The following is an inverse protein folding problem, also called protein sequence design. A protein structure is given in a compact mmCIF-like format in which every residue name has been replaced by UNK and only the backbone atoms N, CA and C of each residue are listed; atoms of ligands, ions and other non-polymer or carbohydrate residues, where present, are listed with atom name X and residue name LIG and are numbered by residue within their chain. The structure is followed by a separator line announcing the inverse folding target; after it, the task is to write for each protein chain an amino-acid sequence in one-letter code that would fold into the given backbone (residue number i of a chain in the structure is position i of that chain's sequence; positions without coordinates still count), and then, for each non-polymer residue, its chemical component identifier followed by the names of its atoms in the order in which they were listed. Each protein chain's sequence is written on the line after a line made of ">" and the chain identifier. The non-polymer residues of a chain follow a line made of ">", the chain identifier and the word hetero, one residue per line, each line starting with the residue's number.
data_IF_156111619791
#
_entry.id   IF_156111619791
#
_cell.length_a   1.000
_cell.length_b   1.000
_cell.length_c   1.000
_cell.angle_alpha   90.00
_cell.angle_beta   90.00
_cell.angle_gamma   90.00
#
_symmetry.space_group_name_H-M   'P 1'
#
loop_
_entity.id
_entity.type
_entity.pdbx_description
1 polymer ?
#
# COMPACT_ATOMS: atom_id res chain seq x y z
N UNK A 1 50.61 10.47 -24.74
CA UNK A 1 48.97 10.65 -25.45
C UNK A 1 48.63 11.54 -24.19
N UNK A 2 48.26 12.91 -24.12
CA UNK A 2 47.64 13.36 -22.82
C UNK A 2 46.13 13.14 -22.72
N UNK A 3 45.11 12.66 -21.82
CA UNK A 3 43.90 12.12 -22.03
C UNK A 3 42.89 13.38 -21.33
N UNK A 4 43.34 14.94 -21.03
CA UNK A 4 42.94 15.80 -20.31
C UNK A 4 42.74 16.87 -21.51
N UNK A 5 41.45 17.16 -21.35
CA UNK A 5 41.49 18.85 -21.61
C UNK A 5 41.29 19.62 -20.68
N UNK A 6 42.39 20.58 -21.41
CA UNK A 6 41.96 21.87 -20.51
C UNK A 6 40.33 22.72 -20.75
N UNK A 7 39.99 23.15 -19.54
CA UNK A 7 39.05 24.59 -19.28
C UNK A 7 39.59 25.62 -20.08
N UNK A 8 38.63 26.46 -20.65
CA UNK A 8 38.69 28.14 -20.79
C UNK A 8 40.19 28.79 -19.86
N UNK A 9 40.18 28.58 -18.81
CA UNK A 9 40.79 28.52 -17.52
C UNK A 9 42.31 28.36 -17.41
N UNK A 10 42.53 26.96 -18.43
CA UNK A 10 43.28 26.63 -18.56
C UNK A 10 44.04 25.20 -17.12
N UNK A 11 42.61 25.16 -16.91
CA UNK A 11 42.99 24.12 -15.48
C UNK A 11 42.22 22.43 -16.18
N UNK A 12 42.73 21.27 -15.57
CA UNK A 12 42.77 19.87 -16.56
C UNK A 12 41.38 19.41 -15.81
N UNK A 13 40.43 19.15 -16.67
CA UNK A 13 39.24 18.66 -16.78
C UNK A 13 39.25 17.45 -17.03
N UNK A 14 38.28 16.60 -15.97
CA UNK A 14 38.32 15.10 -16.29
C UNK A 14 36.90 14.57 -16.97
N UNK A 15 37.93 13.79 -18.04
CA UNK A 15 36.23 13.63 -18.48
C UNK A 15 35.17 13.37 -18.74
N UNK A 16 35.01 12.94 -17.41
CA UNK A 16 33.18 12.60 -16.76
C UNK A 16 32.97 14.45 -16.78
N UNK A 17 33.56 15.01 -16.38
CA UNK A 17 32.98 16.71 -15.85
C UNK A 17 32.60 17.21 -17.56
N UNK A 18 32.96 16.60 -18.49
CA UNK A 18 32.65 16.88 -19.85
C UNK A 18 31.43 16.45 -20.20
N UNK A 19 30.95 15.32 -19.68
CA UNK A 19 29.89 14.69 -20.18
C UNK A 19 28.53 15.18 -19.39
N UNK A 20 28.49 15.96 -17.98
CA UNK A 20 27.55 17.03 -17.71
C UNK A 20 27.33 18.36 -17.88
N UNK A 21 28.29 18.56 -18.64
CA UNK A 21 28.17 20.31 -19.19
C UNK A 21 27.38 20.68 -20.50
N UNK A 22 26.80 19.78 -21.19
CA UNK A 22 25.95 19.23 -22.29
C UNK A 22 24.40 19.78 -21.64
N UNK A 23 24.20 19.35 -20.20
CA UNK A 23 22.49 19.26 -19.32
C UNK A 23 22.38 21.47 -19.62
N UNK A 24 21.98 21.66 -20.59
CA UNK A 24 21.42 23.33 -20.24
C UNK A 24 20.89 23.24 -18.61
N UNK A 25 20.84 23.98 -17.84
CA UNK A 25 20.34 24.24 -16.53
C UNK A 25 18.91 24.45 -16.79
N UNK A 26 18.22 24.98 -18.30
CA UNK A 26 16.70 24.78 -18.84
C UNK A 26 15.88 23.88 -18.71
N UNK A 27 17.17 22.36 -19.03
CA UNK A 27 16.43 21.04 -19.34
C UNK A 27 16.67 20.60 -17.87
N UNK A 28 17.49 20.91 -16.76
CA UNK A 28 17.37 20.34 -15.71
C UNK A 28 15.94 21.42 -14.83
N UNK A 29 15.68 22.40 -15.23
CA UNK A 29 14.26 23.23 -14.59
C UNK A 29 13.27 22.69 -15.55
N UNK A 30 13.02 22.60 -16.70
CA UNK A 30 12.36 22.05 -17.65
C UNK A 30 11.42 20.22 -17.06
N UNK A 31 12.57 19.39 -16.21
CA UNK A 31 12.30 18.23 -15.65
C UNK A 31 11.73 18.58 -14.21
N UNK A 32 12.35 19.41 -13.99
CA UNK A 32 12.09 19.81 -12.12
C UNK A 32 10.56 20.42 -12.13
N UNK A 33 9.89 21.05 -13.55
CA UNK A 33 8.85 21.67 -13.29
C UNK A 33 7.71 20.70 -13.73
N UNK A 34 8.25 20.02 -14.52
CA UNK A 34 7.07 18.43 -15.34
C UNK A 34 7.39 17.57 -14.06
N UNK A 35 7.59 17.55 -13.28
CA UNK A 35 7.76 16.70 -12.12
C UNK A 35 6.92 17.91 -10.89
N UNK A 36 6.78 18.74 -10.84
CA UNK A 36 6.18 19.74 -9.79
C UNK A 36 4.46 19.81 -10.28
N UNK A 37 4.34 19.73 -11.62
CA UNK A 37 2.79 19.91 -11.84
C UNK A 37 1.84 18.68 -11.97
N UNK A 38 2.00 17.43 -11.77
CA UNK A 38 1.24 16.28 -11.11
C UNK A 38 1.47 16.30 -9.48
N UNK A 39 -0.19 17.30 -9.37
CA UNK A 39 -0.36 16.70 -8.44
C UNK A 39 -0.60 15.38 -7.89
N UNK A 40 -1.31 14.93 -6.51
CA UNK A 40 -1.18 13.52 -5.90
C UNK A 40 -2.24 12.76 -6.53
N UNK A 41 -2.12 11.31 -7.15
CA UNK A 41 -2.72 10.90 -7.95
C UNK A 41 -3.86 10.26 -7.37
N UNK A 42 -4.69 11.33 -6.63
CA UNK A 42 -5.85 10.85 -5.95
C UNK A 42 -6.75 10.40 -7.15
N UNK A 43 -7.57 10.60 -7.90
CA UNK A 43 -8.59 10.56 -8.77
C UNK A 43 -8.05 9.19 -9.57
N UNK A 44 -6.78 8.47 -9.79
CA UNK A 44 -6.37 7.53 -10.11
C UNK A 44 -6.98 6.21 -9.00
N UNK A 45 -6.14 7.30 -8.02
CA UNK A 45 -6.15 6.18 -6.47
C UNK A 45 -7.94 5.73 -6.78
N UNK A 46 -8.59 6.75 -6.87
CA UNK A 46 -10.10 6.35 -6.45
C UNK A 46 -10.77 5.29 -7.55
N UNK A 47 -9.93 5.48 -8.52
CA UNK A 47 -10.80 4.61 -10.08
C UNK A 47 -10.18 3.05 -9.75
N UNK A 48 -8.97 3.43 -9.40
CA UNK A 48 -8.48 1.84 -9.01
C UNK A 48 -9.04 0.77 -8.23
N UNK A 49 -9.06 1.74 -7.32
CA UNK A 49 -9.02 0.69 -5.73
C UNK A 49 -10.92 0.54 -5.94
N UNK A 50 -11.79 1.53 -6.64
CA UNK A 50 -13.18 0.88 -7.01
C UNK A 50 -13.04 -0.11 -7.77
N UNK A 51 -12.19 -0.22 -9.04
CA UNK A 51 -12.54 -1.40 -9.78
C UNK A 51 -11.35 -2.82 -9.11
N UNK A 52 -10.73 -2.35 -8.80
CA UNK A 52 -10.19 -3.91 -7.66
C UNK A 52 -11.71 -4.66 -6.69
N UNK A 53 -12.48 -3.56 -6.17
CA UNK A 53 -12.94 -4.12 -4.98
C UNK A 53 -14.49 -4.88 -5.70
N UNK A 54 -14.68 -4.67 -7.19
CA UNK A 54 -15.59 -4.39 -7.83
C UNK A 54 -15.21 -6.02 -8.28
N UNK A 55 -13.93 -6.48 -8.83
CA UNK A 55 -13.55 -7.22 -9.16
C UNK A 55 -13.33 -8.84 -7.96
N UNK A 56 -13.05 -8.12 -6.97
CA UNK A 56 -12.62 -8.82 -5.65
C UNK A 56 -13.68 -9.13 -5.13
N UNK A 57 -15.10 -8.78 -4.71
CA UNK A 57 -16.17 -8.74 -4.07
C UNK A 57 -17.37 -8.88 -4.89
N UNK A 58 -17.60 -8.05 -6.09
CA UNK A 58 -19.19 -7.64 -6.20
C UNK A 58 -19.22 -8.57 -7.36
N UNK A 59 -18.52 -8.94 -8.57
CA UNK A 59 -18.13 -10.22 -9.51
C UNK A 59 -18.08 -10.95 -8.73
N UNK A 60 -17.50 -11.54 -7.48
CA UNK A 60 -17.55 -12.88 -7.39
C UNK A 60 -19.06 -13.37 -6.44
N UNK A 61 -19.75 -12.37 -5.56
CA UNK A 61 -20.82 -12.20 -4.89
C UNK A 61 -21.99 -12.04 -6.50
N UNK A 62 -21.91 -11.65 -7.05
CA UNK A 62 -23.26 -11.73 -7.95
C UNK A 62 -22.91 -12.75 -9.10
N UNK A 63 -22.21 -13.75 -9.05
CA UNK A 63 -21.70 -14.59 -10.15
C UNK A 63 -21.88 -16.17 -9.13
N UNK A 64 -21.83 -16.01 -8.25
CA UNK A 64 -21.61 -17.00 -7.19
C UNK A 64 -19.99 -17.87 -7.08
N UNK A 65 -19.49 -17.21 -7.53
CA UNK A 65 -17.85 -17.47 -7.87
C UNK A 65 -17.35 -16.91 -6.37
N UNK A 66 -17.52 -16.99 -5.14
CA UNK A 66 -17.28 -16.98 -4.22
C UNK A 66 -16.41 -17.74 -3.11
N UNK A 67 -15.14 -17.61 -2.77
CA UNK A 67 -14.44 -18.49 -2.44
C UNK A 67 -14.41 -19.13 -1.34
N UNK A 68 -14.07 -20.14 -0.80
CA UNK A 68 -14.59 -20.58 0.35
C UNK A 68 -14.15 -20.25 1.79
N UNK A 69 -13.09 -19.12 1.54
CA UNK A 69 -12.28 -18.27 2.89
C UNK A 69 -13.41 -17.12 2.98
N UNK A 70 -13.61 -16.74 1.12
CA UNK A 70 -14.92 -15.33 1.98
C UNK A 70 -16.50 -15.96 2.02
N UNK A 71 -16.94 -16.86 1.52
CA UNK A 71 -17.70 -17.37 2.15
C UNK A 71 -18.43 -17.65 3.56
N UNK A 72 -16.79 -18.54 4.24
CA UNK A 72 -16.90 -18.19 5.41
C UNK A 72 -16.57 -17.14 6.18
N UNK A 73 -16.34 -15.64 5.82
CA UNK A 73 -16.27 -14.55 6.59
C UNK A 73 -17.54 -14.06 6.19
N UNK A 74 -18.49 -14.15 5.23
CA UNK A 74 -19.50 -13.65 5.07
C UNK A 74 -21.16 -14.14 6.08
N UNK A 75 -20.71 -15.89 6.07
CA UNK A 75 -20.87 -17.05 6.81
C UNK A 75 -20.61 -16.05 8.32
N UNK A 76 -19.85 -16.32 9.00
CA UNK A 76 -19.39 -15.55 10.07
C UNK A 76 -20.04 -14.22 10.75
N UNK A 77 -20.01 -13.66 9.54
CA UNK A 77 -20.67 -12.10 9.86
C UNK A 77 -22.46 -12.32 10.15
N UNK A 78 -22.88 -13.06 9.31
CA UNK A 78 -24.85 -13.05 9.51
C UNK A 78 -24.52 -14.18 10.59
N UNK A 79 -23.92 -15.59 11.06
CA UNK A 79 -24.11 -16.10 12.41
C UNK A 79 -24.18 -15.28 13.59
N UNK A 80 -22.96 -13.98 13.62
CA UNK A 80 -23.05 -13.50 14.54
C UNK A 80 -24.10 -12.03 14.74
N UNK A 81 -24.53 -12.21 14.15
CA UNK A 81 -25.68 -11.54 13.95
C UNK A 81 -27.16 -11.76 14.40
N UNK A 82 -27.02 -13.26 14.17
CA UNK A 82 -27.97 -14.18 14.76
C UNK A 82 -27.82 -15.17 16.41
N UNK A 83 -26.77 -13.97 17.02
CA UNK A 83 -26.23 -14.12 18.47
C UNK A 83 -25.20 -15.37 18.67
N UNK A 84 -24.79 -16.07 17.69
CA UNK A 84 -23.10 -16.33 17.19
C UNK A 84 -22.28 -16.48 18.47
N UNK A 85 -21.67 -17.15 18.81
CA UNK A 85 -20.47 -16.58 20.20
C UNK A 85 -19.05 -16.88 19.16
N UNK A 86 -18.24 -15.78 19.03
CA UNK A 86 -16.71 -15.82 18.25
C UNK A 86 -15.76 -16.85 19.32
N UNK A 87 -15.07 -17.64 18.62
CA UNK A 87 -14.40 -18.80 19.17
C UNK A 87 -14.72 -20.13 20.14
N UNK A 88 -15.88 -20.16 20.40
CA UNK A 88 -16.90 -21.22 20.68
C UNK A 88 -17.57 -22.05 19.40
N UNK A 89 -18.49 -20.80 18.52
CA UNK A 89 -19.24 -21.38 17.63
C UNK A 89 -18.53 -21.55 16.31
N UNK A 90 -17.23 -20.63 15.94
CA UNK A 90 -16.78 -20.11 14.83
C UNK A 90 -15.24 -20.26 15.09
N UNK A 91 -14.35 -21.38 14.66
CA UNK A 91 -12.79 -20.89 14.80
C UNK A 91 -12.13 -20.15 13.86
N UNK A 92 -12.08 -19.44 13.78
CA UNK A 92 -11.33 -18.05 12.76
C UNK A 92 -10.19 -17.55 12.85
N UNK A 93 -9.33 -17.69 11.68
CA UNK A 93 -7.67 -16.75 12.20
C UNK A 93 -7.72 -15.23 12.38
N UNK A 94 -9.03 -14.83 11.97
CA UNK A 94 -9.24 -13.58 11.99
C UNK A 94 -9.09 -13.00 13.06
N UNK A 95 -8.39 -11.40 13.05
CA UNK A 95 -8.26 -10.75 14.54
C UNK A 95 -10.11 -10.45 14.87
N UNK A 96 -10.27 -9.87 16.01
CA UNK A 96 -11.53 -9.26 17.06
C UNK A 96 -11.95 -8.28 16.34
N UNK A 97 -11.24 -7.16 15.71
CA UNK A 97 -11.99 -5.97 15.10
C UNK A 97 -12.66 -6.03 13.68
N UNK A 98 -12.25 -7.86 12.98
CA UNK A 98 -12.68 -8.14 11.82
C UNK A 98 -13.90 -8.71 11.95
N UNK A 99 -14.13 -9.56 13.44
CA UNK A 99 -15.06 -9.59 13.39
C UNK A 99 -16.44 -8.82 13.69
N UNK A 100 -15.82 -7.59 13.78
CA UNK A 100 -16.97 -6.65 14.29
C UNK A 100 -17.17 -6.06 12.81
N UNK A 101 -15.93 -5.98 11.91
CA UNK A 101 -16.90 -5.20 10.96
C UNK A 101 -17.78 -6.00 10.12
N UNK A 102 -17.25 -7.52 9.95
CA UNK A 102 -18.22 -8.59 9.46
C UNK A 102 -19.68 -8.64 10.59
N UNK A 103 -19.52 -8.36 11.51
CA UNK A 103 -20.75 -8.25 12.32
C UNK A 103 -21.68 -7.00 11.94
N UNK A 104 -21.23 -5.98 11.49
CA UNK A 104 -21.73 -4.56 11.28
C UNK A 104 -22.46 -4.72 9.76
N UNK A 105 -21.49 -5.38 9.11
CA UNK A 105 -22.09 -5.68 7.34
C UNK A 105 -23.14 -6.43 7.47
N UNK A 106 -23.25 -7.40 8.41
CA UNK A 106 -24.45 -8.73 8.70
C UNK A 106 -23.44 -9.92 7.25
N UNK A 107 -22.78 -9.65 7.05
CA UNK A 107 -22.48 -10.94 6.12
C UNK A 107 -22.89 -10.35 4.50
N UNK A 108 -23.38 -9.07 4.19
CA UNK A 108 -24.03 -8.70 3.07
C UNK A 108 -22.52 -8.03 1.99
N UNK A 109 -23.29 -7.82 0.47
CA UNK A 109 -22.40 -7.14 -0.46
C UNK A 109 -22.00 -6.01 -0.03
N UNK A 110 -22.44 -5.31 1.52
CA UNK A 110 -22.23 -3.95 1.90
C UNK A 110 -20.52 -4.07 2.59
N UNK A 111 -20.36 -4.98 2.79
CA UNK A 111 -18.71 -5.54 3.09
C UNK A 111 -17.96 -4.93 2.15
N UNK A 112 -18.24 -4.81 0.82
CA UNK A 112 -17.29 -3.96 -0.73
C UNK A 112 -17.33 -2.68 0.05
N UNK A 113 -18.05 -2.09 0.44
CA UNK A 113 -17.89 -0.36 0.97
C UNK A 113 -16.49 -0.25 1.85
N UNK A 114 -16.73 -1.00 3.11
CA UNK A 114 -15.08 -1.72 4.05
C UNK A 114 -14.27 -1.82 3.64
N UNK A 115 -14.33 -2.56 2.38
CA UNK A 115 -12.92 -2.63 1.50
C UNK A 115 -12.50 -2.20 0.32
N UNK A 116 -13.32 -1.36 -0.43
CA UNK A 116 -13.13 -0.16 -0.79
C UNK A 116 -12.38 0.91 -0.32
N UNK A 117 -13.13 0.97 0.93
CA UNK A 117 -12.51 2.46 1.74
C UNK A 117 -10.83 1.96 2.39
N UNK A 118 -10.62 0.46 2.92
CA UNK A 118 -9.40 0.00 2.88
C UNK A 118 -8.67 -0.21 1.61
N UNK A 119 -9.15 -0.39 0.84
CA UNK A 119 -8.26 -0.55 -0.62
C UNK A 119 -7.85 0.99 -1.18
N UNK A 120 -8.46 1.91 -0.99
CA UNK A 120 -8.31 3.43 -1.47
C UNK A 120 -7.32 4.02 -0.49
N UNK A 121 -7.09 3.72 1.22
CA UNK A 121 -6.18 4.04 1.93
C UNK A 121 -5.00 3.32 1.86
N UNK A 122 -4.81 1.77 1.36
CA UNK A 122 -3.73 1.02 1.06
C UNK A 122 -2.88 1.75 0.12
N UNK A 123 -4.23 2.27 -1.25
CA UNK A 123 -3.08 3.24 -2.39
C UNK A 123 -2.80 4.28 -1.57
N UNK A 124 -3.42 5.17 -1.16
CA UNK A 124 -2.11 6.39 -0.52
C UNK A 124 -1.14 6.02 0.04
N UNK A 125 -1.27 5.10 0.88
CA UNK A 125 -0.03 4.98 2.00
C UNK A 125 1.06 3.97 1.34
N UNK A 126 0.69 3.92 0.21
CA UNK A 126 1.43 2.61 -0.52
C UNK A 126 2.04 3.57 -2.05
N UNK A 127 1.48 4.49 -2.60
CA UNK A 127 1.77 5.06 -2.95
C UNK A 127 2.67 6.63 -2.66
N UNK A 128 2.50 7.27 -1.48
CA UNK A 128 3.04 8.35 -0.63
C UNK A 128 4.65 7.36 -0.52
N UNK A 129 4.75 5.82 0.39
CA UNK A 129 6.01 5.19 0.64
C UNK A 129 6.69 4.94 -0.54
N UNK A 130 6.32 4.70 -1.99
CA UNK A 130 6.99 4.25 -3.20
C UNK A 130 7.46 5.90 -3.86
N UNK A 131 6.73 6.83 -3.66
CA UNK A 131 7.01 8.10 -3.91
C UNK A 131 8.22 8.42 -2.48
N UNK A 132 8.52 8.08 -1.88
CA UNK A 132 9.69 8.62 -1.11
C UNK A 132 11.12 7.93 -1.16
N UNK A 133 10.66 6.34 -1.30
CA UNK A 133 11.65 5.54 -1.21
C UNK A 133 12.70 5.87 -3.08
N UNK A 134 11.87 6.04 -4.04
CA UNK A 134 11.87 6.07 -5.20
C UNK A 134 12.48 7.57 -5.78
N UNK A 135 11.67 8.49 -5.45
CA UNK A 135 12.22 9.97 -5.81
C UNK A 135 11.42 9.83 -6.87
N UNK A 136 10.60 8.52 -7.48
CA UNK A 136 10.38 8.74 -8.65
C UNK A 136 8.78 8.30 -9.26
N UNK A 137 7.72 9.26 -9.06
CA UNK A 137 6.64 9.85 -9.16
C UNK A 137 5.48 8.74 -10.49
N UNK A 138 6.69 8.43 -11.48
CA UNK A 138 6.40 7.47 -12.50
C UNK A 138 6.30 6.15 -12.08
N UNK A 139 7.42 5.56 -11.02
CA UNK A 139 7.73 3.90 -10.76
C UNK A 139 6.65 3.89 -9.46
N UNK A 140 6.08 5.13 -9.21
CA UNK A 140 5.37 4.70 -7.67
C UNK A 140 3.94 4.91 -8.63
N UNK A 141 3.37 5.35 -9.40
CA UNK A 141 2.27 5.31 -10.04
C UNK A 141 2.35 3.52 -10.80
N UNK A 142 3.16 3.18 -11.39
CA UNK A 142 3.59 1.87 -11.98
C UNK A 142 3.38 0.89 -10.89
N UNK A 143 4.26 1.20 -9.76
CA UNK A 143 3.66 -0.02 -8.40
C UNK A 143 2.21 0.12 -7.83
N UNK A 144 1.34 1.25 -7.68
CA UNK A 144 0.32 1.36 -7.64
C UNK A 144 -0.69 0.25 -8.50
N UNK A 145 -0.61 0.91 -9.56
CA UNK A 145 -1.07 -0.26 -11.09
C UNK A 145 -0.96 -1.71 -10.68
N UNK A 146 0.20 -2.11 -10.42
CA UNK A 146 0.17 -3.78 -10.07
C UNK A 146 -0.13 -4.12 -9.02
N UNK A 147 -0.24 -3.48 -7.68
CA UNK A 147 -0.96 -3.82 -6.65
C UNK A 147 -2.17 -3.65 -6.78
N UNK A 148 -3.10 -2.66 -7.39
CA UNK A 148 -4.82 -3.22 -7.66
C UNK A 148 -5.03 -4.08 -8.44
N UNK A 149 -3.92 -4.43 -9.45
CA UNK A 149 -3.91 -5.54 -10.53
C UNK A 149 -3.91 -7.16 -9.71
N UNK A 150 -2.59 -7.07 -8.56
CA UNK A 150 -2.64 -8.05 -7.87
C UNK A 150 -4.00 -8.37 -7.01
N UNK A 151 -4.46 -7.49 -5.95
CA UNK A 151 -5.40 -7.25 -5.14
C UNK A 151 -6.65 -7.87 -6.06
N UNK A 152 -6.35 -7.50 -7.27
CA UNK A 152 -7.97 -7.44 -8.16
C UNK A 152 -8.16 -9.12 -8.62
N UNK A 153 -6.77 -9.78 -8.36
CA UNK A 153 -6.69 -11.65 -9.12
C UNK A 153 -6.79 -12.15 -8.04
N UNK A 154 -6.18 -12.18 -6.73
CA UNK A 154 -6.06 -12.66 -5.70
C UNK A 154 -7.62 -12.53 -4.78
N UNK A 155 -8.47 -11.47 -5.09
CA UNK A 155 -9.77 -11.17 -4.85
C UNK A 155 -11.04 -12.70 -4.88
N UNK A 156 -10.37 -13.68 -6.13
CA UNK A 156 -11.25 -14.59 -6.17
C UNK A 156 -10.51 -15.75 -5.18
N UNK A 157 -9.31 -15.58 -4.48
CA UNK A 157 -9.18 -16.66 -3.48
C UNK A 157 -8.56 -15.97 -1.94
N UNK A 158 -8.44 -14.89 -2.32
CA UNK A 158 -7.82 -14.37 -1.22
C UNK A 158 -8.56 -13.66 0.37
N UNK A 159 -7.92 -13.64 1.73
CA UNK A 159 -9.07 -13.51 2.44
C UNK A 159 -9.20 -11.55 2.91
N UNK A 160 -10.05 -11.56 3.18
CA UNK A 160 -10.56 -9.88 2.99
C UNK A 160 -10.08 -9.37 4.58
N UNK A 161 -10.20 -9.80 5.58
CA UNK A 161 -9.26 -9.36 6.37
C UNK A 161 -8.26 -9.10 6.12
N UNK A 162 -7.21 -9.86 5.73
CA UNK A 162 -5.82 -9.34 5.07
C UNK A 162 -5.85 -7.87 4.30
N UNK A 163 -6.90 -7.70 3.05
CA UNK A 163 -7.36 -6.72 2.13
C UNK A 163 -7.76 -5.36 3.32
N UNK A 164 -8.45 -5.46 4.21
CA UNK A 164 -9.25 -4.34 5.21
C UNK A 164 -7.78 -4.12 5.76
N UNK A 165 -6.71 -4.79 6.26
CA UNK A 165 -5.83 -4.37 7.42
C UNK A 165 -4.54 -4.32 6.60
N UNK A 166 -4.38 -4.08 5.22
CA UNK A 166 -3.38 -3.04 4.30
C UNK A 166 -3.36 -1.44 4.80
N UNK A 167 -4.24 -0.62 4.23
CA UNK A 167 -3.56 0.49 4.58
C UNK A 167 -3.07 0.74 6.60
N UNK A 168 -3.54 -0.09 7.30
CA UNK A 168 -2.47 0.27 8.37
C UNK A 168 -1.18 -0.27 8.40
N UNK A 169 -0.79 -1.31 7.22
CA UNK A 169 0.41 -1.78 7.26
C UNK A 169 0.99 -1.06 6.65
N UNK A 170 0.45 -0.29 5.35
CA UNK A 170 0.96 0.67 4.23
C UNK A 170 1.23 1.93 5.43
N UNK A 171 0.74 2.06 6.20
CA UNK A 171 0.86 3.67 6.99
C UNK A 171 2.04 3.13 7.86
N UNK A 172 1.89 2.07 8.15
CA UNK A 172 2.91 1.54 9.12
C UNK A 172 4.29 1.74 8.28
N UNK A 173 4.83 1.05 7.31
CA UNK A 173 5.92 1.04 6.11
C UNK A 173 5.91 2.96 5.80
N UNK A 174 4.99 3.77 5.39
CA UNK A 174 5.15 4.48 4.90
C UNK A 174 5.90 5.47 6.25
N UNK A 175 5.15 5.27 7.27
CA UNK A 175 6.42 6.21 8.32
C UNK A 175 7.42 5.66 8.41
N UNK A 176 7.71 4.24 8.71
CA UNK A 176 9.40 3.92 8.22
C UNK A 176 10.41 4.38 6.75
N UNK A 177 9.46 4.16 6.05
CA UNK A 177 9.85 5.29 5.06
C UNK A 177 10.79 6.50 4.77
N UNK A 178 9.69 7.23 5.40
CA UNK A 178 9.81 8.65 6.01
C UNK A 178 10.97 8.90 7.35
N UNK A 179 10.95 7.89 8.13
CA UNK A 179 12.46 7.84 8.73
C UNK A 179 13.79 7.69 8.22
N UNK A 180 13.78 6.22 7.30
CA UNK A 180 14.74 5.55 6.36
C UNK A 180 15.11 7.30 5.16
N UNK A 181 14.31 7.68 5.17
CA UNK A 181 14.60 9.14 4.28
C UNK A 181 15.87 10.25 5.20
N UNK A 182 14.22 10.36 6.06
CA UNK A 182 15.01 11.43 7.89
C UNK A 182 15.15 10.75 8.59
N UNK A 183 16.18 9.92 9.23
CA UNK A 183 16.80 9.44 10.90
C UNK A 183 16.23 10.64 12.15
N UNK A 184 16.40 11.77 11.74
CA UNK A 184 16.30 12.40 12.57
C UNK A 184 14.32 12.53 13.22
N UNK A 185 13.85 12.20 11.96
CA UNK A 185 12.29 12.11 12.38
C UNK A 185 11.89 10.70 13.48
N UNK A 186 11.96 10.67 14.61
CA UNK A 186 12.01 9.33 15.30
C UNK A 186 10.33 9.13 16.06
N UNK A 187 9.76 10.63 15.99
CA UNK A 187 8.09 10.57 16.73
C UNK A 187 7.57 9.58 16.01
N UNK A 188 7.46 8.67 14.71
CA UNK A 188 6.92 8.44 13.92
C UNK A 188 6.66 6.85 14.33
N UNK A 189 7.65 6.07 15.54
CA UNK A 189 7.53 4.89 15.63
C UNK A 189 6.32 4.53 16.63
N UNK A 190 5.93 5.21 17.50
CA UNK A 190 4.64 4.97 17.91
C UNK A 190 3.52 4.68 16.95
N UNK A 191 3.79 5.16 16.43
CA UNK A 191 2.48 5.48 15.29
C UNK A 191 2.58 4.53 14.14
N UNK A 192 3.86 3.86 14.56
CA UNK A 192 3.82 2.42 13.25
C UNK A 192 3.03 1.52 14.19
N UNK A 193 4.12 1.41 15.83
CA UNK A 193 3.17 0.52 16.78
C UNK A 193 2.05 0.32 17.01
N UNK A 194 1.13 1.08 16.54
CA UNK A 194 -0.30 1.62 16.78
C UNK A 194 -1.00 1.11 15.68
N UNK A 195 -0.63 1.55 14.40
CA UNK A 195 -0.90 1.06 13.28
C UNK A 195 -0.90 -0.62 12.78
N UNK A 196 0.28 -1.25 13.20
CA UNK A 196 0.83 -2.21 13.56
C UNK A 196 -0.43 -3.22 14.40
N UNK A 197 -0.67 -2.76 15.75
CA UNK A 197 -1.89 -3.50 16.57
C UNK A 197 -2.80 -3.48 15.64
N UNK A 198 -3.36 -2.28 15.23
CA UNK A 198 -4.81 -2.03 14.47
C UNK A 198 -5.26 -3.47 13.26
N UNK A 199 -3.44 -3.52 12.45
CA UNK A 199 -3.88 -4.37 11.66
C UNK A 199 -3.53 -5.78 12.37
N UNK A 200 -2.81 -5.87 13.39
CA UNK A 200 -3.04 -7.17 14.43
C UNK A 200 -4.39 -7.76 14.67
N UNK A 201 -5.08 -6.83 15.04
CA UNK A 201 -6.29 -7.57 15.46
C UNK A 201 -7.57 -7.28 14.26
N UNK A 202 -7.06 -6.84 12.73
CA UNK A 202 -7.49 -7.45 11.87
C UNK A 202 -7.27 -8.74 11.13
N UNK A 203 -5.93 -8.82 11.29
CA UNK A 203 -5.38 -10.11 10.34
C UNK A 203 -3.63 -10.30 10.92
N UNK A 204 -3.91 -11.39 11.95
CA UNK A 204 -3.17 -11.60 13.05
C UNK A 204 -2.25 -12.07 12.43
N UNK A 205 -1.91 -12.74 11.21
CA UNK A 205 -0.93 -14.14 10.98
C UNK A 205 -0.06 -12.91 10.08
N UNK A 206 -1.01 -12.42 8.71
CA UNK A 206 -0.06 -11.34 7.97
C UNK A 206 0.57 -10.38 8.27
N UNK A 207 -0.18 -9.71 9.28
CA UNK A 207 0.68 -8.65 10.34
C UNK A 207 2.07 -9.01 11.03
N UNK A 208 1.63 -10.03 11.25
CA UNK A 208 2.74 -10.72 12.46
C UNK A 208 4.20 -10.85 11.08
N UNK A 209 3.82 -11.50 9.98
CA UNK A 209 4.91 -12.09 9.25
C UNK A 209 5.44 -10.58 8.68
N UNK A 210 4.34 -9.47 8.01
CA UNK A 210 4.86 -8.18 7.58
C UNK A 210 5.60 -7.62 9.36
N UNK A 211 5.36 -7.28 10.10
CA UNK A 211 6.20 -6.49 11.59
C UNK A 211 7.73 -6.99 11.68
N UNK A 212 7.54 -8.48 11.38
CA UNK A 212 9.39 -8.78 11.13
C UNK A 212 9.90 -8.79 10.37
N UNK A 213 9.30 -8.46 8.42
CA UNK A 213 9.93 -7.74 7.64
C UNK A 213 10.49 -6.62 7.58
N UNK A 214 9.80 -5.67 8.48
CA UNK A 214 9.58 -4.66 8.18
C UNK A 214 10.57 -3.97 10.13
N UNK A 215 10.65 -4.97 10.94
CA UNK A 215 11.93 -5.31 11.66
C UNK A 215 13.34 -5.41 11.34
N UNK A 216 13.32 -6.29 10.14
CA UNK A 216 14.78 -6.89 9.75
C UNK A 216 15.06 -5.67 8.62
N UNK A 217 14.40 -5.10 8.12
CA UNK A 217 14.53 -4.23 7.29
C UNK A 217 15.34 -3.06 8.34
N UNK A 218 15.23 -2.79 8.92
CA UNK A 218 15.49 -1.79 10.27
C UNK A 218 17.31 -1.90 10.58
N UNK A 219 17.77 -3.05 10.70
CA UNK A 219 19.06 -3.39 11.27
C UNK A 219 19.74 -3.82 9.46
#
# INVERSE_FOLDING_TARGET
>A
MNVYGKNDEGEATYPYEQQFRGVKEEDLKLNQDATKTSGFPFFSILIWSLFATVISIVVPFIFGLVSPQQMQDFYTGWALHQNGQIYTDYYGSNGLLYYLLTYLSQGSILFALVEWVALFGAGIFLFKSANTLTGQRGQARQLLAIFYLLVASLGFGGSYAMIVAMPFLFYAFSLVADYLDDPSNDKGFLRVGMSLALAFFLSPIPTTLFAATLALSLF
#
